data_IF_438618416652
#
_entry.id   IF_438618416652
#
_cell.length_a   1.000
_cell.length_b   1.000
_cell.length_c   1.000
_cell.angle_alpha   90.00
_cell.angle_beta   90.00
_cell.angle_gamma   90.00
#
_symmetry.space_group_name_H-M   'P 1'
#
loop_
_entity.id
_entity.type
_entity.pdbx_description
1 polymer ?
#
# COMPACT_ATOMS: atom_id res chain seq x y z
N UNK A 1 25.11 2.98 41.71
CA UNK A 1 25.52 1.65 40.80
C UNK A 1 24.34 0.78 41.22
N UNK A 2 23.51 0.43 39.93
CA UNK A 2 23.46 -0.95 39.35
C UNK A 2 22.46 -1.65 39.91
N UNK A 3 20.83 -2.72 39.67
CA UNK A 3 21.06 -2.48 38.72
C UNK A 3 19.52 -3.24 38.23
N UNK A 4 18.36 -2.38 37.77
CA UNK A 4 16.87 -2.89 37.66
C UNK A 4 17.53 -3.83 36.18
N UNK A 5 16.33 -5.38 37.02
CA UNK A 5 16.19 -6.50 35.71
C UNK A 5 14.36 -6.28 35.81
N UNK A 6 14.16 -5.60 34.48
CA UNK A 6 12.79 -5.94 34.24
C UNK A 6 12.89 -7.13 33.19
N UNK A 7 11.84 -7.90 33.70
CA UNK A 7 11.36 -9.62 33.17
C UNK A 7 10.63 -9.46 32.02
N UNK A 8 11.60 -9.46 30.76
CA UNK A 8 10.78 -9.58 29.57
C UNK A 8 9.83 -11.14 29.50
N UNK A 9 8.41 -10.79 29.52
CA UNK A 9 7.81 -12.13 29.07
C UNK A 9 7.92 -12.49 27.62
N UNK A 10 8.79 -13.75 27.28
CA UNK A 10 8.84 -14.19 26.52
C UNK A 10 7.36 -15.10 25.93
N UNK A 11 6.78 -15.00 25.33
CA UNK A 11 5.92 -16.15 24.91
C UNK A 11 6.54 -16.35 24.12
N UNK A 12 6.90 -17.58 24.15
CA UNK A 12 7.38 -18.76 23.34
C UNK A 12 5.97 -18.84 22.02
N UNK A 13 6.81 -18.87 21.04
CA UNK A 13 5.59 -19.03 20.03
C UNK A 13 5.62 -20.89 19.63
N UNK A 14 3.88 -21.31 19.63
CA UNK A 14 3.75 -22.67 19.66
C UNK A 14 4.09 -23.12 18.75
N UNK A 15 5.49 -24.48 18.93
CA UNK A 15 5.69 -25.45 17.61
C UNK A 15 4.55 -26.02 16.66
N UNK A 16 4.17 -25.33 15.99
CA UNK A 16 3.75 -26.08 14.63
C UNK A 16 4.81 -26.45 13.31
N UNK A 17 4.91 -27.74 13.24
CA UNK A 17 5.69 -28.12 12.04
C UNK A 17 4.64 -27.86 10.98
N UNK A 18 4.34 -26.87 10.01
CA UNK A 18 4.40 -27.06 8.73
C UNK A 18 4.56 -25.83 8.00
N UNK A 19 5.52 -25.26 8.43
CA UNK A 19 5.46 -24.28 7.52
C UNK A 19 6.49 -24.25 6.41
N UNK A 20 5.31 -24.06 5.10
CA UNK A 20 5.90 -24.49 3.86
C UNK A 20 6.95 -23.25 3.34
N UNK A 21 8.22 -23.69 3.21
CA UNK A 21 8.97 -22.95 3.08
C UNK A 21 8.77 -21.87 1.89
N UNK A 22 8.17 -20.64 2.18
CA UNK A 22 8.02 -19.85 1.69
C UNK A 22 9.18 -19.28 0.92
N UNK A 23 9.34 -18.73 -0.75
CA UNK A 23 9.99 -18.20 -1.66
C UNK A 23 10.30 -16.78 -1.22
N UNK A 24 12.05 -16.57 -1.14
CA UNK A 24 13.15 -15.76 -0.95
C UNK A 24 13.58 -15.09 -1.56
N UNK A 25 13.57 -15.35 -3.12
CA UNK A 25 13.65 -15.27 -4.45
C UNK A 25 12.40 -15.62 -5.43
N UNK A 26 12.71 -14.64 -6.65
CA UNK A 26 11.77 -14.62 -7.79
C UNK A 26 12.56 -15.66 -8.57
N UNK A 27 11.77 -16.53 -9.77
CA UNK A 27 12.74 -17.11 -10.40
C UNK A 27 13.58 -16.61 -11.24
N UNK A 28 13.10 -15.89 -11.54
CA UNK A 28 14.27 -14.95 -12.61
C UNK A 28 14.57 -13.51 -12.00
N UNK A 29 15.33 -12.84 -12.29
CA UNK A 29 16.13 -11.77 -11.40
C UNK A 29 15.19 -10.51 -12.59
N UNK A 30 14.77 -8.94 -12.61
CA UNK A 30 14.63 -8.23 -12.61
C UNK A 30 15.06 -7.80 -14.34
N UNK A 31 14.36 -7.47 -15.23
CA UNK A 31 15.18 -6.63 -16.74
C UNK A 31 15.73 -5.54 -15.91
N UNK A 32 16.87 -5.22 -16.81
CA UNK A 32 16.96 -3.67 -17.10
C UNK A 32 16.29 -2.54 -17.55
N UNK A 33 16.13 -1.77 -16.93
CA UNK A 33 15.18 -1.08 -17.90
C UNK A 33 15.65 0.19 -18.04
N UNK A 34 17.04 0.29 -18.42
CA UNK A 34 18.10 1.28 -18.68
C UNK A 34 17.63 1.77 -20.67
N UNK A 35 17.45 0.66 -21.11
CA UNK A 35 17.13 0.46 -22.85
C UNK A 35 16.31 1.37 -22.89
N UNK A 36 14.67 1.73 -22.55
CA UNK A 36 13.33 2.57 -22.48
C UNK A 36 13.25 3.41 -21.74
N UNK A 37 12.98 4.13 -22.41
CA UNK A 37 12.21 5.37 -22.06
C UNK A 37 10.94 5.72 -21.72
N UNK A 38 10.11 5.88 -20.55
CA UNK A 38 8.56 6.12 -20.32
C UNK A 38 8.23 6.89 -20.94
N UNK A 39 8.75 8.21 -21.00
CA UNK A 39 8.11 9.42 -21.40
C UNK A 39 8.25 9.12 -23.21
N UNK A 40 9.15 8.08 -24.20
CA UNK A 40 8.62 7.78 -25.04
C UNK A 40 7.41 7.45 -25.31
N UNK A 41 6.71 6.79 -24.00
CA UNK A 41 5.54 6.17 -24.35
C UNK A 41 4.38 7.38 -24.32
N UNK A 42 4.29 8.23 -22.81
CA UNK A 42 4.11 9.17 -22.60
C UNK A 42 3.30 10.43 -23.19
N UNK A 43 4.55 10.75 -24.19
CA UNK A 43 4.45 11.30 -25.31
C UNK A 43 3.47 10.87 -26.47
N UNK A 44 3.22 9.88 -26.33
CA UNK A 44 2.38 9.48 -28.08
C UNK A 44 0.91 9.46 -27.21
N UNK A 45 1.16 9.49 -25.62
CA UNK A 45 -0.27 9.52 -24.92
C UNK A 45 -0.88 10.72 -24.81
N UNK A 46 -0.21 12.10 -24.58
CA UNK A 46 -0.89 13.47 -24.39
C UNK A 46 -2.30 13.56 -24.82
N UNK A 47 -2.91 14.14 -24.18
CA UNK A 47 -4.24 14.42 -23.85
C UNK A 47 -5.82 13.22 -23.82
N UNK A 48 -4.83 11.52 -23.73
CA UNK A 48 -5.64 10.51 -23.52
C UNK A 48 -5.60 10.48 -21.78
N UNK A 49 -6.53 9.79 -21.60
CA UNK A 49 -6.78 9.35 -19.83
C UNK A 49 -5.20 8.40 -19.71
N UNK A 50 -4.63 8.30 -18.74
CA UNK A 50 -3.50 7.66 -18.66
C UNK A 50 -4.02 6.04 -18.38
N UNK A 51 -5.07 5.76 -17.68
CA UNK A 51 -5.07 4.86 -17.47
C UNK A 51 -5.89 3.58 -18.76
N UNK A 52 -5.90 4.02 -19.69
CA UNK A 52 -6.24 3.74 -21.07
C UNK A 52 -4.76 3.20 -21.63
N UNK A 53 -3.72 3.48 -21.47
CA UNK A 53 -2.62 3.57 -22.00
C UNK A 53 -2.21 2.42 -21.82
N UNK A 54 -2.00 1.29 -22.77
CA UNK A 54 -1.72 -0.06 -22.73
C UNK A 54 0.13 0.16 -22.31
N UNK A 55 0.81 0.29 -21.44
CA UNK A 55 2.17 0.33 -20.62
C UNK A 55 3.19 -1.30 -21.56
N UNK A 56 3.96 -0.77 -21.97
CA UNK A 56 4.88 -2.56 -22.36
C UNK A 56 5.52 -3.25 -21.12
N UNK A 57 5.30 -4.19 -21.13
CA UNK A 57 5.77 -4.93 -19.85
C UNK A 57 7.02 -5.29 -19.16
N UNK A 58 7.98 -4.28 -19.92
CA UNK A 58 8.89 -3.63 -19.32
C UNK A 58 8.83 -2.90 -17.95
N UNK A 59 8.36 -2.43 -18.06
CA UNK A 59 7.62 -1.15 -17.01
C UNK A 59 6.80 -1.69 -15.82
N UNK A 60 6.09 -2.44 -15.88
CA UNK A 60 5.82 -3.40 -15.04
C UNK A 60 6.68 -4.01 -13.72
N UNK A 61 6.00 -4.75 -12.81
CA UNK A 61 6.59 -5.88 -12.03
C UNK A 61 5.51 -6.44 -12.32
N UNK A 62 6.38 -7.73 -11.79
CA UNK A 62 5.57 -9.22 -11.72
C UNK A 62 4.45 -9.16 -10.93
N UNK A 63 3.44 -7.98 -10.86
CA UNK A 63 2.42 -8.14 -9.77
C UNK A 63 1.29 -7.73 -10.34
N UNK A 64 -0.21 -8.44 -10.13
CA UNK A 64 -1.14 -7.49 -10.21
C UNK A 64 -1.07 -6.63 -9.07
N UNK A 65 -2.29 -5.69 -9.71
CA UNK A 65 -3.06 -4.26 -8.69
C UNK A 65 -3.62 -4.66 -7.58
N UNK A 66 -4.22 -5.82 -7.58
CA UNK A 66 -5.05 -6.82 -6.89
C UNK A 66 -4.24 -7.38 -5.57
N UNK A 67 -2.16 -8.17 -6.02
CA UNK A 67 -2.02 -8.55 -4.88
C UNK A 67 -0.97 -6.95 -4.38
N UNK A 68 -0.47 -5.65 -4.85
CA UNK A 68 -0.12 -4.48 -4.93
C UNK A 68 -0.90 -4.21 -3.26
N UNK A 69 -2.48 -4.27 -3.52
CA UNK A 69 -3.16 -3.54 -2.20
C UNK A 69 -2.85 -4.89 -1.28
N UNK A 70 -2.63 -6.03 -1.42
CA UNK A 70 -2.78 -6.74 -0.09
C UNK A 70 -1.30 -6.60 0.45
N UNK A 71 -0.68 -5.97 -0.26
CA UNK A 71 0.72 -5.42 0.18
C UNK A 71 0.07 -4.63 1.74
N UNK A 72 -0.55 -3.77 1.86
CA UNK A 72 -1.22 -3.31 3.13
C UNK A 72 -0.73 -4.00 4.51
N UNK A 73 -1.51 -5.55 4.40
CA UNK A 73 -1.38 -6.61 5.26
C UNK A 73 0.09 -7.18 5.70
N UNK A 74 1.11 -5.75 5.40
CA UNK A 74 2.45 -6.80 5.57
C UNK A 74 2.84 -6.72 7.12
N UNK A 75 2.21 -5.50 7.61
CA UNK A 75 2.16 -5.08 9.17
C UNK A 75 1.06 -5.52 9.92
N UNK A 76 0.16 -6.90 9.82
CA UNK A 76 -1.13 -6.58 10.30
C UNK A 76 -0.91 -7.23 11.93
N UNK A 77 -0.01 -7.36 12.55
CA UNK A 77 0.25 -7.33 14.00
C UNK A 77 -0.05 -6.05 14.73
N UNK A 78 0.10 -5.24 14.05
CA UNK A 78 -0.32 -3.73 14.28
C UNK A 78 -1.81 -3.62 14.73
N UNK A 79 -2.26 -4.20 14.07
CA UNK A 79 -4.40 -4.79 14.27
C UNK A 79 -4.34 -5.47 15.73
N UNK A 80 -3.42 -6.84 15.79
CA UNK A 80 -3.35 -7.57 16.92
C UNK A 80 -2.91 -6.59 17.93
N UNK A 81 -2.27 -5.91 17.84
CA UNK A 81 -2.07 -4.83 18.87
C UNK A 81 -2.86 -4.29 19.36
N UNK A 82 -3.25 -3.22 18.41
CA UNK A 82 -4.85 -2.34 18.22
C UNK A 82 -6.29 -3.27 19.22
N UNK A 83 -5.87 -4.61 18.73
CA UNK A 83 -7.41 -5.33 19.58
C UNK A 83 -6.60 -5.61 21.05
N UNK A 84 -5.64 -5.96 21.47
CA UNK A 84 -5.01 -6.17 22.35
C UNK A 84 -5.32 -5.13 23.79
N UNK A 85 -5.20 -3.65 23.22
CA UNK A 85 -4.82 -2.80 23.72
C UNK A 85 -6.42 -2.59 24.30
N UNK A 86 -6.41 -2.41 25.74
CA UNK A 86 -7.82 -1.87 26.43
C UNK A 86 -7.75 0.07 26.73
N UNK A 87 -6.97 0.50 26.74
CA UNK A 87 -6.70 2.51 26.10
C UNK A 87 -7.02 2.80 24.89
N UNK A 88 -8.19 3.37 24.25
CA UNK A 88 -8.38 3.80 23.23
C UNK A 88 -7.96 4.48 22.43
N UNK A 89 -7.10 4.75 23.02
CA UNK A 89 -6.05 6.30 22.17
C UNK A 89 -4.40 5.01 22.05
N UNK A 90 -4.20 3.92 22.84
CA UNK A 90 -3.08 3.40 22.34
C UNK A 90 -3.36 2.54 21.25
N UNK A 91 -4.81 2.20 20.82
CA UNK A 91 -5.13 1.59 20.12
C UNK A 91 -5.29 2.17 18.84
N UNK A 92 -5.50 3.60 19.12
CA UNK A 92 -5.42 4.72 17.86
C UNK A 92 -3.79 4.91 17.06
N UNK A 93 -2.97 4.42 18.22
CA UNK A 93 -1.51 4.97 17.77
C UNK A 93 -1.40 3.29 16.87
N UNK A 94 -1.80 2.00 17.27
CA UNK A 94 -1.84 1.04 16.67
C UNK A 94 -2.37 1.40 15.48
N UNK A 95 -3.72 1.51 15.45
CA UNK A 95 -3.92 1.99 14.25
C UNK A 95 -3.66 2.82 13.04
N UNK A 96 -3.27 4.23 13.55
CA UNK A 96 -2.31 5.28 13.14
C UNK A 96 -1.00 4.31 12.35
N UNK A 97 -0.53 3.56 13.14
CA UNK A 97 1.23 2.98 12.61
C UNK A 97 0.38 2.08 11.63
N UNK A 98 -0.03 1.41 12.17
CA UNK A 98 -0.70 0.29 10.67
C UNK A 98 -1.08 1.34 9.28
N UNK A 99 -2.00 2.37 9.19
CA UNK A 99 -2.37 3.14 8.26
C UNK A 99 -1.24 3.69 7.63
N UNK A 100 0.09 3.75 8.29
CA UNK A 100 1.16 4.41 7.63
C UNK A 100 2.04 3.45 7.13
N UNK A 101 1.95 1.92 7.88
CA UNK A 101 2.81 1.11 7.69
C UNK A 101 2.23 0.64 6.30
N UNK A 102 1.17 0.42 5.99
CA UNK A 102 0.55 -0.53 4.54
C UNK A 102 1.01 0.42 3.47
N UNK A 103 1.38 1.38 3.56
CA UNK A 103 2.18 2.30 2.67
C UNK A 103 3.09 2.40 2.00
N UNK A 104 3.87 1.59 3.40
CA UNK A 104 5.53 1.69 3.37
C UNK A 104 5.94 1.43 2.17
N UNK A 105 5.73 -0.31 1.67
CA UNK A 105 6.29 -0.51 0.90
C UNK A 105 7.04 -0.07 -0.68
N UNK A 106 6.43 1.03 -0.83
CA UNK A 106 6.25 1.83 -2.14
C UNK A 106 7.84 2.29 -2.22
N UNK A 107 8.39 2.48 -1.42
CA UNK A 107 9.91 3.06 -1.25
C UNK A 107 10.54 2.66 -2.73
N UNK A 108 11.07 3.12 -3.77
CA UNK A 108 11.74 2.31 -4.66
C UNK A 108 10.87 1.30 -5.70
N UNK A 109 9.78 1.21 -5.37
CA UNK A 109 8.86 0.13 -6.18
C UNK A 109 8.33 1.03 -7.44
N UNK A 110 9.13 1.60 -8.35
CA UNK A 110 8.94 2.50 -9.40
C UNK A 110 8.54 1.59 -10.76
N UNK A 111 8.27 0.50 -10.64
CA UNK A 111 7.24 -0.79 -11.71
C UNK A 111 6.26 -0.63 -11.45
N UNK A 112 5.26 -0.36 -12.33
CA UNK A 112 3.56 -0.82 -12.49
C UNK A 112 3.37 -1.76 -12.30
N UNK A 113 2.06 -2.36 -11.15
CA UNK A 113 1.48 -3.40 -11.17
C UNK A 113 1.15 -3.40 -12.01
N UNK A 114 0.41 -4.72 -12.70
CA UNK A 114 -0.86 -4.92 -14.01
C UNK A 114 -1.76 -4.77 -13.60
N UNK A 115 -2.63 -3.99 -14.40
CA UNK A 115 -3.71 -3.24 -14.48
C UNK A 115 -4.59 -4.55 -14.40
N UNK A 116 -5.71 -4.84 -13.25
CA UNK A 116 -6.58 -6.13 -12.96
C UNK A 116 -7.37 -6.47 -14.06
N UNK A 117 -7.84 -7.41 -14.76
CA UNK A 117 -8.61 -7.68 -15.68
C UNK A 117 -10.21 -7.32 -14.80
N UNK A 118 -11.06 -7.21 -15.14
CA UNK A 118 -12.66 -7.07 -14.96
C UNK A 118 -13.24 -8.19 -14.31
N UNK A 119 -13.12 -8.48 -13.01
CA UNK A 119 -13.47 -9.87 -12.34
C UNK A 119 -12.24 -10.61 -12.03
N UNK A 120 -11.19 -10.06 -12.36
CA UNK A 120 -9.87 -10.46 -11.80
C UNK A 120 -9.67 -10.58 -10.11
N UNK A 121 -9.82 -11.69 -9.29
CA UNK A 121 -9.56 -12.00 -8.12
C UNK A 121 -8.37 -12.26 -7.47
N UNK A 122 -7.89 -12.25 -6.34
CA UNK A 122 -6.96 -12.43 -5.42
C UNK A 122 -7.03 -12.74 -4.09
N UNK A 123 -6.68 -13.67 -3.94
CA UNK A 123 -7.05 -14.56 -2.56
C UNK A 123 -5.41 -14.36 -1.78
N UNK A 124 -5.03 -14.61 -0.61
CA UNK A 124 -4.23 -14.89 0.12
C UNK A 124 -4.68 -15.60 1.58
N UNK A 125 -3.98 -16.08 2.30
CA UNK A 125 -3.91 -16.86 3.70
C UNK A 125 -2.66 -16.73 4.33
N UNK A 126 -2.50 -16.18 5.33
CA UNK A 126 -1.36 -15.84 5.99
C UNK A 126 -1.70 -16.18 7.57
N UNK A 127 -1.48 -18.01 7.70
CA UNK A 127 -1.83 -18.30 9.32
C UNK A 127 -0.90 -17.62 9.97
N UNK A 128 0.08 -17.69 9.55
CA UNK A 128 1.56 -17.41 10.53
C UNK A 128 0.98 -15.75 10.69
N UNK A 129 0.53 -15.03 10.29
CA UNK A 129 0.23 -13.59 10.28
C UNK A 129 -1.44 -13.43 10.79
N UNK A 130 -1.95 -14.32 11.37
CA UNK A 130 -3.29 -14.30 11.62
C UNK A 130 -4.09 -13.69 10.57
N UNK A 131 -4.02 -13.81 9.40
CA UNK A 131 -5.49 -13.49 8.21
C UNK A 131 -5.73 -14.47 7.11
N UNK A 132 -6.84 -13.88 6.66
CA UNK A 132 -6.80 -14.18 5.18
C UNK A 132 -7.45 -12.84 4.52
N UNK A 133 -7.21 -12.65 2.98
CA UNK A 133 -7.78 -11.39 2.21
C UNK A 133 -8.33 -12.17 1.09
N UNK A 134 -9.12 -11.37 0.43
CA UNK A 134 -9.66 -11.51 -0.84
C UNK A 134 -10.13 -9.90 -1.67
N UNK A 135 -10.02 -10.03 -2.87
CA UNK A 135 -10.00 -8.90 -4.07
C UNK A 135 -10.71 -9.08 -5.08
N UNK A 136 -11.63 -8.50 -5.36
CA UNK A 136 -11.80 -8.43 -7.08
C UNK A 136 -11.90 -6.82 -7.67
N UNK A 137 -11.44 -7.19 -8.90
CA UNK A 137 -11.56 -5.93 -9.91
C UNK A 137 -13.29 -5.63 -10.24
N UNK A 138 -13.70 -4.72 -9.35
CA UNK A 138 -15.17 -4.66 -9.50
C UNK A 138 -15.56 -3.58 -10.90
N UNK A 139 -14.69 -2.77 -10.78
CA UNK A 139 -14.81 -2.15 -12.17
C UNK A 139 -13.65 -1.37 -12.84
N UNK A 140 -13.69 -1.66 -14.45
CA UNK A 140 -12.56 -1.10 -15.11
C UNK A 140 -12.24 0.25 -15.98
N UNK A 141 -13.77 0.66 -15.89
CA UNK A 141 -13.97 2.43 -16.51
C UNK A 141 -14.83 3.11 -15.70
N UNK A 142 -14.37 3.91 -14.27
CA UNK A 142 -12.90 3.53 -13.79
C UNK A 142 -12.75 2.28 -13.07
N UNK A 143 -11.29 2.02 -12.94
CA UNK A 143 -10.79 1.17 -12.87
C UNK A 143 -10.87 1.24 -11.22
N UNK A 144 -11.64 0.21 -10.50
CA UNK A 144 -11.42 0.12 -9.28
C UNK A 144 -11.40 -1.76 -8.85
N UNK A 145 -10.78 -1.42 -7.76
CA UNK A 145 -10.35 -3.05 -7.41
C UNK A 145 -11.12 -2.79 -5.17
N UNK A 146 -11.82 -3.79 -5.14
CA UNK A 146 -12.21 -3.47 -4.36
C UNK A 146 -11.45 -5.12 -2.89
N UNK A 147 -11.83 -5.04 -2.24
CA UNK A 147 -10.72 -5.95 -0.78
C UNK A 147 -11.24 -6.19 0.21
N UNK A 148 -10.90 -7.26 0.67
CA UNK A 148 -11.77 -7.67 2.36
C UNK A 148 -10.72 -8.44 2.84
N UNK A 149 -10.34 -8.43 4.17
CA UNK A 149 -9.68 -9.56 5.00
C UNK A 149 -9.96 -9.16 6.54
N UNK A 150 -10.18 -10.51 6.55
CA UNK A 150 -10.72 -11.02 8.10
C UNK A 150 -9.27 -11.62 8.94
N UNK A 151 -9.00 -11.18 10.36
CA UNK A 151 -8.33 -11.68 10.88
C UNK A 151 -8.76 -13.66 11.13
N UNK A 152 -7.81 -14.17 11.01
CA UNK A 152 -8.94 -15.52 11.81
C UNK A 152 -9.21 -16.24 12.94
N UNK A 153 -9.34 -15.11 13.63
CA UNK A 153 -9.58 -15.69 15.28
C UNK A 153 -10.83 -14.60 15.30
N UNK A 154 -11.10 -14.27 13.85
CA UNK A 154 -12.61 -13.10 14.20
C UNK A 154 -12.18 -11.71 15.10
N UNK A 155 -10.81 -11.44 14.92
CA UNK A 155 -10.75 -10.19 16.05
C UNK A 155 -10.89 -9.02 15.26
N UNK A 156 -10.90 -8.96 13.94
CA UNK A 156 -10.87 -7.91 13.20
C UNK A 156 -11.52 -8.31 11.75
N UNK A 157 -11.54 -6.87 10.82
CA UNK A 157 -12.34 -7.03 9.48
C UNK A 157 -11.42 -5.61 9.05
N UNK A 158 -10.99 -6.00 7.80
CA UNK A 158 -10.63 -4.74 7.17
C UNK A 158 -10.66 -4.57 5.60
N UNK A 159 -11.27 -3.84 5.53
CA UNK A 159 -12.14 -3.64 3.99
C UNK A 159 -11.91 -2.31 3.30
N UNK A 160 -11.78 -2.49 2.10
CA UNK A 160 -11.94 -0.76 0.97
C UNK A 160 -12.20 -1.00 -0.05
N UNK A 161 -12.29 -0.02 -1.17
CA UNK A 161 -11.61 -0.18 -2.67
C UNK A 161 -11.22 1.05 -2.89
N UNK A 162 -10.13 0.66 -3.81
CA UNK A 162 -9.26 1.52 -4.91
C UNK A 162 -9.30 1.73 -6.13
N UNK A 163 -9.24 3.46 -6.39
CA UNK A 163 -9.66 3.88 -7.75
C UNK A 163 -8.03 4.79 -7.35
N UNK A 164 -7.58 4.10 -8.25
CA UNK A 164 -6.09 4.90 -8.51
C UNK A 164 -5.97 5.82 -9.93
N UNK A 165 -6.45 7.21 -9.47
CA UNK A 165 -6.53 8.43 -10.06
C UNK A 165 -5.51 9.65 -10.45
N UNK A 166 -4.61 8.62 -11.90
CA UNK A 166 -3.42 9.51 -12.52
C UNK A 166 -3.77 10.42 -13.39
N UNK A 167 -2.64 11.59 -12.82
CA UNK A 167 -2.71 12.82 -13.29
C UNK A 167 -1.38 13.05 -13.59
N UNK A 168 -1.19 13.47 -14.85
CA UNK A 168 0.44 13.83 -15.54
C UNK A 168 0.63 15.15 -15.54
N UNK A 169 1.90 15.64 -14.79
CA UNK A 169 2.26 17.03 -14.25
C UNK A 169 3.70 17.52 -15.07
N UNK A 170 3.91 17.04 -16.10
CA UNK A 170 4.98 17.23 -16.78
C UNK A 170 6.07 16.24 -16.65
N UNK A 171 6.87 16.56 -15.53
CA UNK A 171 7.76 15.69 -15.03
C UNK A 171 7.73 14.69 -13.92
N UNK A 172 6.28 14.49 -13.81
CA UNK A 172 5.65 13.50 -12.48
C UNK A 172 4.38 12.95 -13.01
N UNK A 173 4.03 11.92 -12.34
CA UNK A 173 2.80 11.67 -12.59
C UNK A 173 2.22 11.20 -11.06
N UNK A 174 1.59 11.78 -10.42
CA UNK A 174 0.53 11.67 -9.40
C UNK A 174 -0.71 10.16 -9.61
N UNK A 175 -0.37 9.22 -8.51
CA UNK A 175 -1.84 8.57 -8.10
C UNK A 175 -2.20 8.84 -7.21
N UNK A 176 -3.80 9.28 -7.51
CA UNK A 176 -4.65 9.56 -5.82
C UNK A 176 -5.22 9.14 -5.83
N UNK A 177 -5.20 7.71 -4.39
CA UNK A 177 -5.37 6.15 -4.45
C UNK A 177 -7.09 6.72 -4.02
N UNK A 178 -8.13 7.10 -4.42
CA UNK A 178 -10.01 7.42 -4.15
C UNK A 178 -10.26 6.05 -3.73
N UNK A 179 -10.34 5.95 -2.29
CA UNK A 179 -11.20 4.77 -1.82
C UNK A 179 -11.37 5.65 0.04
N UNK A 180 -12.02 5.16 0.46
CA UNK A 180 -12.20 4.75 2.33
C UNK A 180 -12.12 3.46 2.06
N UNK A 181 -11.40 3.86 3.32
CA UNK A 181 -10.68 2.37 4.10
C UNK A 181 -11.07 2.00 5.18
N UNK A 182 -11.81 0.92 5.55
CA UNK A 182 -12.16 1.00 6.75
C UNK A 182 -11.56 -0.50 7.85
N UNK A 183 -11.28 -0.49 8.74
CA UNK A 183 -11.15 -1.33 9.98
C UNK A 183 -11.90 -1.55 11.01
N UNK A 184 -12.42 -2.68 11.23
CA UNK A 184 -13.23 -2.68 12.47
C UNK A 184 -12.77 -3.50 13.25
N UNK A 185 -12.68 -3.59 15.11
CA UNK A 185 -12.05 -4.04 15.88
C UNK A 185 -13.31 -4.61 16.81
N UNK A 186 -14.27 -5.68 16.44
CA UNK A 186 -15.09 -6.29 16.75
C UNK A 186 -15.12 -6.18 18.42
N UNK A 187 -14.45 -6.61 19.00
CA UNK A 187 -14.12 -6.95 20.12
C UNK A 187 -14.65 -5.21 21.17
N UNK A 188 -13.84 -4.17 20.52
CA UNK A 188 -14.37 -3.21 21.27
C UNK A 188 -15.37 -2.45 20.90
N UNK A 189 -16.19 -3.37 19.74
CA UNK A 189 -17.26 -2.28 18.73
C UNK A 189 -16.70 -0.93 18.11
N UNK A 190 -15.51 -0.89 17.87
CA UNK A 190 -15.29 0.27 16.97
C UNK A 190 -15.28 -0.26 15.63
N UNK A 191 -14.86 1.00 15.04
CA UNK A 191 -14.83 0.88 13.78
C UNK A 191 -14.22 2.03 13.13
N UNK A 192 -12.54 2.37 12.30
CA UNK A 192 -11.86 3.30 11.78
C UNK A 192 -11.44 3.39 10.16
N UNK A 193 -11.89 4.73 10.09
CA UNK A 193 -11.81 4.61 9.03
C UNK A 193 -10.93 5.96 8.28
N UNK A 194 -9.87 5.68 6.98
CA UNK A 194 -9.54 6.64 6.66
C UNK A 194 -9.06 6.92 4.81
N UNK A 195 -8.47 7.75 4.34
CA UNK A 195 -8.14 7.51 3.13
C UNK A 195 -6.41 7.33 2.98
N UNK A 196 -5.81 6.81 1.72
CA UNK A 196 -4.29 6.75 1.87
C UNK A 196 -3.88 8.39 1.25
N UNK A 197 -2.65 8.42 1.38
CA UNK A 197 -2.08 9.60 0.52
C UNK A 197 -2.03 9.61 -0.85
N UNK A 198 -1.71 10.45 -1.46
CA UNK A 198 -1.40 10.88 -3.19
C UNK A 198 -0.30 10.11 -3.32
N UNK A 199 0.23 9.27 -3.50
CA UNK A 199 1.81 8.80 -4.62
C UNK A 199 2.08 9.32 -5.63
N UNK A 200 3.47 10.36 -6.04
CA UNK A 200 4.02 10.91 -6.78
C UNK A 200 5.33 9.57 -7.08
N UNK A 201 5.50 9.85 -8.68
CA UNK A 201 6.50 8.94 -9.57
C UNK A 201 7.24 10.44 -9.75
N UNK A 202 8.14 10.44 -9.87
CA UNK A 202 9.33 11.43 -10.14
C UNK A 202 10.03 11.38 -11.34
N UNK A 203 10.66 12.29 -12.14
CA UNK A 203 11.36 12.00 -13.09
C UNK A 203 10.92 11.56 -14.05
N UNK A 204 9.40 11.29 -14.58
CA UNK A 204 9.40 10.21 -15.89
C UNK A 204 9.86 10.95 -17.07
N UNK A 205 10.54 12.06 -17.25
CA UNK A 205 11.22 12.28 -18.44
C UNK A 205 12.61 11.59 -18.76
N UNK A 206 13.17 12.55 -17.78
CA UNK A 206 14.62 12.86 -17.54
C UNK A 206 15.21 12.60 -15.82
N UNK A 207 15.57 11.17 -15.83
CA UNK A 207 16.60 11.41 -14.45
C UNK A 207 16.32 9.81 -13.80
N UNK A 208 16.59 9.48 -12.83
CA UNK A 208 16.41 8.32 -12.01
C UNK A 208 15.06 8.33 -10.90
N UNK A 209 14.54 7.49 -11.44
CA UNK A 209 12.56 7.56 -11.17
C UNK A 209 12.47 7.31 -9.70
N UNK A 210 12.21 8.16 -8.77
CA UNK A 210 11.81 7.77 -6.98
C UNK A 210 10.19 8.73 -7.16
N UNK A 211 10.28 7.71 -6.01
CA UNK A 211 8.48 7.29 -5.62
C UNK A 211 8.51 8.28 -4.20
N UNK A 212 7.30 9.07 -3.77
CA UNK A 212 7.10 9.73 -3.20
C UNK A 212 5.80 9.91 -2.60
N UNK A 213 5.29 10.21 -1.33
CA UNK A 213 4.09 10.02 -1.00
C UNK A 213 3.55 11.56 0.04
N UNK A 214 2.81 12.04 -0.37
CA UNK A 214 2.24 13.35 0.39
C UNK A 214 0.65 13.38 0.64
N UNK A 215 -0.22 13.87 1.37
CA UNK A 215 -0.93 14.68 1.68
C UNK A 215 -1.56 14.32 3.05
N UNK A 216 -2.65 14.76 3.56
CA UNK A 216 -3.50 14.72 5.15
C UNK A 216 -4.24 13.34 4.88
N UNK A 217 -3.71 12.74 5.86
CA UNK A 217 -4.94 11.21 6.04
C UNK A 217 -5.35 11.54 7.85
N UNK A 218 -6.08 11.15 7.84
CA UNK A 218 -6.90 11.63 9.10
C UNK A 218 -7.58 10.19 9.27
N UNK A 219 -7.50 9.57 10.41
CA UNK A 219 -8.08 7.96 10.77
C UNK A 219 -8.52 8.63 11.97
N UNK A 220 -10.42 8.05 11.86
CA UNK A 220 -11.25 8.79 12.43
C UNK A 220 -11.84 7.55 13.24
N UNK A 221 -11.73 7.41 14.64
CA UNK A 221 -12.44 6.28 15.39
C UNK A 221 -13.92 7.24 15.91
N UNK A 222 -14.99 5.87 15.03
CA UNK A 222 -16.43 6.23 15.13
C UNK A 222 -17.08 6.15 16.34
N UNK A 223 -16.95 5.36 17.27
CA UNK A 223 -16.97 5.24 18.32
C UNK A 223 -16.64 5.78 19.42
N UNK A 224 -15.31 6.65 19.97
CA UNK A 224 -14.62 7.60 20.60
C UNK A 224 -14.62 8.80 20.54
N UNK A 225 -14.40 9.14 18.98
CA UNK A 225 -14.67 10.14 18.16
C UNK A 225 -12.69 11.35 18.21
N UNK A 226 -11.74 10.21 19.07
CA UNK A 226 -11.17 10.75 18.49
C UNK A 226 -10.73 10.43 17.05
N UNK A 227 -8.93 11.13 16.98
CA UNK A 227 -8.97 11.65 15.34
C UNK A 227 -7.20 11.45 15.23
N UNK A 228 -6.17 10.77 14.69
CA UNK A 228 -5.07 11.39 13.84
C UNK A 228 -5.49 11.66 13.22
N UNK A 229 -4.63 12.71 12.90
CA UNK A 229 -4.56 13.53 11.68
C UNK A 229 -3.40 13.84 11.26
N UNK A 230 -2.75 13.42 10.36
CA UNK A 230 -1.48 12.99 10.12
C UNK A 230 -1.03 14.36 8.83
N UNK A 231 0.02 14.46 8.25
CA UNK A 231 0.58 15.36 7.29
C UNK A 231 1.78 14.67 6.98
N UNK A 232 1.57 13.78 5.32
CA UNK A 232 2.63 13.19 4.46
C UNK A 232 3.19 14.22 4.30
N UNK A 233 4.09 14.16 4.66
CA UNK A 233 4.59 16.08 3.75
C UNK A 233 5.45 15.79 2.41
N UNK A 234 5.43 16.95 1.14
CA UNK A 234 5.90 16.98 0.42
C UNK A 234 7.56 17.08 0.53
N UNK A 235 8.15 16.95 -0.25
CA UNK A 235 10.54 16.81 -0.03
C UNK A 235 10.66 18.15 0.13
N UNK A 236 9.39 19.02 -0.40
CA UNK A 236 9.91 20.40 -0.63
C UNK A 236 11.41 21.02 -0.73
N UNK A 237 11.25 22.34 -0.75
CA UNK A 237 12.62 22.99 -1.48
C UNK A 237 13.79 22.15 -0.54
N UNK A 238 14.69 22.06 -0.76
CA UNK A 238 16.01 21.11 -0.36
C UNK A 238 16.30 19.91 0.23
N UNK A 239 14.93 19.08 0.19
CA UNK A 239 14.85 17.62 0.61
C UNK A 239 14.36 17.90 1.90
N UNK A 240 14.82 18.66 2.34
CA UNK A 240 14.66 18.11 4.14
C UNK A 240 12.92 17.34 4.38
N UNK A 241 12.28 17.76 3.80
CA UNK A 241 11.38 17.49 4.52
C UNK A 241 10.83 16.07 3.92
N UNK A 242 11.50 14.99 3.11
CA UNK A 242 11.08 13.98 2.37
C UNK A 242 11.03 12.85 3.08
N UNK A 243 9.91 12.25 2.74
CA UNK A 243 9.41 11.09 3.50
C UNK A 243 8.07 10.95 4.66
N UNK A 244 8.61 12.65 5.27
CA UNK A 244 8.18 12.67 6.58
C UNK A 244 6.49 12.84 6.88
N UNK A 245 6.20 12.15 7.82
CA UNK A 245 4.87 12.26 8.15
C UNK A 245 4.73 12.87 9.98
N UNK A 246 4.63 13.56 9.90
CA UNK A 246 3.58 14.57 11.22
C UNK A 246 2.39 14.82 11.47
N UNK A 247 1.84 14.59 12.69
CA UNK A 247 0.47 14.70 13.08
C UNK A 247 0.66 14.96 14.62
N UNK A 248 -1.12 14.86 15.05
CA UNK A 248 -1.87 14.24 16.61
C UNK A 248 -2.73 13.47 16.65
N UNK A 249 -2.81 12.82 17.64
CA UNK A 249 -3.69 12.31 18.05
C UNK A 249 -4.18 13.13 18.89
N UNK A 250 -5.98 13.07 18.56
CA UNK A 250 -6.99 14.51 18.97
C UNK A 250 -8.04 13.92 19.55
N UNK A 251 -8.30 14.14 20.26
CA UNK A 251 -9.90 14.06 21.60
C UNK A 251 -10.98 14.11 20.40
N UNK A 252 -12.11 14.22 20.96
CA UNK A 252 -13.39 13.97 20.34
C UNK A 252 -14.08 15.85 20.34
N UNK A 253 -13.13 16.35 21.22
CA UNK A 253 -13.13 17.95 21.33
C UNK A 253 -11.94 18.47 20.86
N UNK A 254 -11.32 17.66 19.74
CA UNK A 254 -10.13 18.28 19.00
C UNK A 254 -9.01 18.71 20.30
N UNK A 255 -8.42 18.54 21.20
CA UNK A 255 -7.78 18.36 22.37
C UNK A 255 -6.88 17.80 21.63
N UNK A 256 -5.34 18.35 21.50
CA UNK A 256 -4.14 17.47 21.08
C UNK A 256 -3.81 16.70 22.83
N UNK A 257 -3.58 14.89 22.51
CA UNK A 257 -3.60 14.23 23.51
C UNK A 257 -1.77 13.75 23.23
N UNK A 258 -1.32 13.37 21.84
CA UNK A 258 -0.11 13.29 21.56
C UNK A 258 -0.19 13.85 20.66
N UNK A 259 1.91 14.10 19.80
CA UNK A 259 2.01 13.56 18.65
C UNK A 259 2.30 12.43 18.03
N UNK A 260 1.87 12.50 16.79
CA UNK A 260 3.02 11.62 15.95
C UNK A 260 3.33 11.88 14.93
N UNK A 261 5.30 11.12 15.47
CA UNK A 261 5.99 11.34 13.74
C UNK A 261 7.09 10.80 13.29
N UNK A 262 7.57 10.42 12.40
CA UNK A 262 7.94 9.73 12.07
C UNK A 262 8.57 9.87 10.03
N UNK A 263 8.96 9.31 9.36
CA UNK A 263 9.31 8.77 8.21
C UNK A 263 8.30 7.25 7.19
N UNK A 264 7.96 7.68 6.93
CA UNK A 264 6.94 6.09 6.27
C UNK A 264 7.86 5.15 5.70
N UNK A 265 8.69 5.34 4.94
CA UNK A 265 9.84 4.36 4.66
C UNK A 265 10.99 4.27 5.72
N UNK A 266 10.80 4.72 6.96
CA UNK A 266 12.03 4.22 8.15
C UNK A 266 11.03 3.37 9.47
N UNK A 267 10.25 4.60 10.14
CA UNK A 267 9.41 4.50 11.38
C UNK A 267 8.64 5.50 11.82
N UNK A 268 8.06 5.10 13.13
CA UNK A 268 6.93 5.79 13.66
C UNK A 268 7.07 5.63 14.98
N UNK A 269 6.66 7.33 15.73
CA UNK A 269 7.10 7.55 16.66
C UNK A 269 6.33 8.48 17.40
N UNK A 270 5.61 8.17 18.86
CA UNK A 270 4.54 9.27 19.19
C UNK A 270 5.31 9.67 20.56
N UNK A 271 5.06 10.86 21.14
CA UNK A 271 5.49 11.79 22.32
C UNK A 271 4.54 12.70 22.47
N UNK A 272 4.80 12.97 23.77
CA UNK A 272 3.64 14.01 24.41
C UNK A 272 3.84 15.48 23.24
N UNK A 273 2.54 15.97 23.19
CA UNK A 273 2.43 16.96 22.19
C UNK A 273 3.14 18.19 22.66
N UNK A 274 3.50 18.73 24.26
CA UNK A 274 4.27 19.49 24.48
C UNK A 274 5.72 19.76 24.11
N UNK A 275 6.16 18.35 24.42
CA UNK A 275 7.45 18.11 24.39
C UNK A 275 7.89 18.18 22.47
N UNK A 276 6.86 17.89 21.50
CA UNK A 276 7.31 18.12 20.09
C UNK A 276 6.97 19.59 19.90
N UNK A 277 5.55 20.18 20.38
CA UNK A 277 6.05 21.41 19.82
C UNK A 277 6.70 22.44 20.70
N UNK A 278 7.35 21.78 21.67
CA UNK A 278 8.83 22.98 21.72
C UNK A 278 9.86 22.29 21.10
N UNK A 279 10.50 21.26 20.49
CA UNK A 279 11.33 20.46 19.83
C UNK A 279 11.20 21.42 18.11
N UNK A 280 9.76 21.28 17.76
CA UNK A 280 9.86 22.10 16.52
C UNK A 280 9.76 23.47 16.45
N UNK A 281 9.67 24.37 17.41
CA UNK A 281 10.19 25.33 17.69
C UNK A 281 11.24 25.83 17.39
N UNK A 282 12.29 25.33 18.19
CA UNK A 282 14.13 24.79 18.03
C UNK A 282 14.47 24.63 17.10
N UNK A 283 13.61 23.52 16.11
CA UNK A 283 14.40 23.27 14.90
C UNK A 283 14.29 24.81 13.73
N UNK A 284 13.20 25.69 13.71
CA UNK A 284 12.56 25.93 12.95
C UNK A 284 13.62 27.35 13.17
N UNK A 285 14.05 27.61 14.63
CA UNK A 285 14.72 28.66 15.08
C UNK A 285 16.54 28.26 14.40
N UNK A 286 16.71 27.10 14.30
CA UNK A 286 18.03 26.80 14.12
C UNK A 286 18.04 26.97 12.57
N UNK A 287 16.85 26.31 12.04
CA UNK A 287 16.66 27.04 10.23
C UNK A 287 16.97 28.04 9.41
N UNK A 288 16.57 28.78 10.42
CA UNK A 288 16.02 30.55 10.35
C UNK A 288 17.88 30.98 10.75
N UNK A 289 18.18 30.75 11.80
CA UNK A 289 19.99 31.31 12.02
C UNK A 289 20.81 31.02 10.77
N UNK A 290 20.17 29.63 10.70
CA UNK A 290 21.38 28.51 9.54
C UNK A 290 21.16 29.53 7.69
N UNK A 291 19.93 30.45 7.52
CA UNK A 291 19.59 31.11 6.18
C UNK A 291 20.28 32.26 5.98
N UNK A 292 20.61 32.91 7.53
CA UNK A 292 20.92 34.43 7.17
C UNK A 292 22.40 34.18 7.27
N UNK A 293 22.95 33.48 7.43
CA UNK A 293 24.52 33.09 7.45
C UNK A 293 24.59 32.16 6.10
N UNK A 294 23.95 32.67 5.09
CA UNK A 294 24.20 31.54 3.61
C UNK A 294 23.41 32.47 2.12
N UNK A 295 24.00 33.93 2.76
CA UNK A 295 23.49 34.77 1.35
C UNK A 295 24.92 34.95 0.68
N UNK A 296 25.23 34.32 -0.19
CA UNK A 296 25.55 33.94 -1.49
C UNK A 296 25.45 32.96 -2.51
N UNK A 297 25.08 33.33 -3.66
CA UNK A 297 25.10 31.82 -5.01
C UNK A 297 23.68 31.62 -4.98
N UNK A 298 22.82 32.20 -5.50
CA UNK A 298 21.77 31.19 -6.05
C UNK A 298 22.00 30.71 -6.99
N UNK A 299 21.86 29.63 -7.30
CA UNK A 299 21.86 28.53 -9.11
C UNK A 299 22.21 27.28 -8.52
N UNK A 300 21.54 26.48 -8.01
CA UNK A 300 21.86 25.11 -8.24
C UNK A 300 20.48 24.64 -7.65
N UNK A 301 19.55 24.14 -8.60
CA UNK A 301 18.52 22.63 -8.32
C UNK A 301 19.03 21.51 -7.58
N UNK A 302 18.41 21.33 -6.71
CA UNK A 302 18.83 19.96 -5.68
C UNK A 302 17.53 19.11 -6.64
N UNK A 303 17.53 18.67 -7.65
CA UNK A 303 16.84 17.46 -8.44
C UNK A 303 17.45 16.23 -8.41
N UNK A 304 18.40 15.75 -7.93
CA UNK A 304 19.30 14.84 -7.11
C UNK A 304 18.32 13.84 -6.19
N UNK A 305 18.70 12.68 -6.19
CA UNK A 305 18.19 11.84 -5.12
C UNK A 305 18.91 11.93 -3.63
N UNK A 306 18.37 12.23 -2.75
CA UNK A 306 19.17 12.19 -1.68
C UNK A 306 19.55 11.21 -1.26
N UNK A 307 20.78 10.86 -0.39
CA UNK A 307 21.62 9.33 -0.34
C UNK A 307 20.37 8.87 0.43
N UNK A 308 20.95 7.58 0.14
CA UNK A 308 20.20 6.40 1.09
C UNK A 308 21.66 5.82 1.73
N UNK A 309 20.71 5.71 3.30
CA UNK A 309 21.63 4.11 3.99
C UNK A 309 22.04 4.67 5.25
N UNK A 310 21.45 5.52 6.10
CA UNK A 310 21.01 5.70 7.92
C UNK A 310 19.51 6.27 8.43
N UNK A 311 19.36 5.53 9.15
CA UNK A 311 17.96 5.77 10.06
C UNK A 311 18.34 7.70 10.20
N UNK A 312 17.27 8.23 9.29
CA UNK A 312 17.27 9.74 9.46
C UNK A 312 16.29 10.23 10.23
N UNK A 313 15.65 9.64 10.75
CA UNK A 313 14.55 9.99 11.82
C UNK A 313 15.25 10.70 13.38
N UNK A 314 15.23 11.69 13.66
CA UNK A 314 15.74 12.26 15.12
C UNK A 314 14.86 12.06 15.64
N UNK A 315 15.01 10.82 16.92
CA UNK A 315 13.85 10.75 18.31
C UNK A 315 14.29 11.83 18.89
N UNK A 316 12.64 12.15 19.23
CA UNK A 316 12.91 13.12 20.22
C UNK A 316 12.82 12.64 21.91
N UNK A 317 13.22 12.98 22.60
CA UNK A 317 13.47 12.33 24.02
C UNK A 317 12.04 12.06 24.37
N UNK A 318 11.97 10.97 25.15
CA UNK A 318 10.40 10.20 25.46
C UNK A 318 9.44 10.07 24.45
N UNK A 319 9.98 9.98 23.70
CA UNK A 319 9.25 9.12 22.14
C UNK A 319 9.02 7.92 22.76
N UNK A 320 8.10 7.17 22.22
CA UNK A 320 7.90 5.59 22.22
C UNK A 320 7.63 5.27 20.43
N UNK A 321 8.58 4.20 20.33
CA UNK A 321 8.24 3.69 18.87
C UNK A 321 6.88 2.78 18.70
N UNK A 322 6.36 3.05 17.51
CA UNK A 322 5.07 2.78 17.65
C UNK A 322 5.16 1.89 16.30
N UNK A 323 5.76 2.07 14.90
CA UNK A 323 6.46 1.20 14.07
C UNK A 323 7.40 1.50 13.22
N UNK A 324 8.36 0.07 13.25
CA UNK A 324 9.46 0.47 12.53
C UNK A 324 9.06 -0.41 10.79
N UNK A 325 9.70 -0.15 9.87
CA UNK A 325 9.65 -0.87 8.54
C UNK A 325 10.79 -2.47 9.02
N UNK A 326 10.13 -3.08 8.15
CA UNK A 326 10.82 -4.43 8.11
C UNK A 326 12.19 -4.34 7.02
N UNK A 327 13.56 -4.80 7.18
CA UNK A 327 14.46 -4.11 6.27
C UNK A 327 14.04 -5.16 5.30
N UNK A 328 14.23 -4.91 3.83
CA UNK A 328 14.09 -5.25 2.70
C UNK A 328 15.50 -6.76 2.56
N UNK A 329 15.47 -7.86 2.02
CA UNK A 329 15.96 -8.63 1.60
C UNK A 329 17.20 -8.28 1.19
N UNK A 330 18.64 -8.76 0.78
CA UNK A 330 19.45 -7.76 0.56
C UNK A 330 19.24 -8.58 -1.64
N UNK A 331 18.86 -9.57 -2.05
CA UNK A 331 18.54 -9.50 -3.13
C UNK A 331 17.31 -8.49 -3.76
N UNK A 332 16.38 -7.43 -2.43
CA UNK A 332 15.48 -7.26 -3.08
C UNK A 332 15.63 -6.15 -4.82
N UNK A 333 16.42 -5.03 -4.53
CA UNK A 333 17.23 -4.53 -5.95
C UNK A 333 17.13 -5.58 -7.07
N UNK A 334 17.52 -6.48 -6.93
CA UNK A 334 17.96 -7.45 -8.23
C UNK A 334 15.87 -8.20 -8.59
N UNK A 335 15.02 -8.12 -7.71
CA UNK A 335 13.76 -8.56 -7.65
C UNK A 335 12.77 -7.35 -7.64
N UNK A 336 13.07 -6.43 -8.14
CA UNK A 336 11.99 -5.60 -8.27
C UNK A 336 11.85 -4.33 -7.10
N UNK A 337 12.97 -4.39 -6.16
CA UNK A 337 12.74 -3.90 -4.80
C UNK A 337 11.66 -4.51 -4.11
N UNK A 338 11.39 -5.50 -3.98
CA UNK A 338 10.10 -6.39 -3.29
C UNK A 338 10.81 -6.73 -2.25
N UNK A 339 9.38 -6.50 -0.85
CA UNK A 339 10.00 -7.13 0.52
C UNK A 339 9.30 -8.51 -0.04
N UNK A 340 10.56 -9.16 1.54
CA UNK A 340 10.02 -10.62 1.85
C UNK A 340 8.36 -11.06 1.17
N UNK A 341 7.61 -10.24 1.97
CA UNK A 341 6.20 -10.41 1.91
C UNK A 341 5.45 -10.29 0.85
N UNK A 342 6.02 -9.19 -0.44
CA UNK A 342 5.65 -9.17 -1.87
C UNK A 342 6.48 -10.35 -2.76
N UNK A 343 7.51 -11.04 -2.09
CA UNK A 343 7.80 -12.34 -3.08
C UNK A 343 7.08 -13.13 -3.10
N UNK A 344 6.42 -13.23 -1.87
CA UNK A 344 5.31 -14.46 -1.54
C UNK A 344 4.38 -14.64 -2.43
N UNK A 345 3.98 -13.38 -2.90
CA UNK A 345 2.25 -13.13 -3.29
C UNK A 345 2.10 -13.55 -4.75
N UNK A 346 2.96 -14.08 -5.44
CA UNK A 346 2.39 -14.97 -6.53
C UNK A 346 3.06 -15.86 -6.62
N UNK A 347 3.53 -16.70 -5.19
CA UNK A 347 3.89 -18.23 -5.43
C UNK A 347 2.67 -19.29 -5.45
N UNK A 348 2.91 -20.16 -6.51
CA UNK A 348 2.22 -20.84 -6.99
C UNK A 348 2.30 -22.50 -6.31
N UNK A 349 1.53 -22.71 -5.22
CA UNK A 349 1.75 -24.56 -4.43
C UNK A 349 0.64 -25.13 -5.28
N UNK A 350 1.27 -26.41 -5.43
CA UNK A 350 0.28 -27.51 -5.78
C UNK A 350 -1.01 -27.92 -4.69
N UNK A 351 -1.39 -27.07 -3.75
CA UNK A 351 -2.53 -27.58 -3.06
C UNK A 351 -3.45 -26.49 -3.13
N UNK A 352 -2.62 -25.18 -4.06
CA UNK A 352 -3.97 -24.48 -4.56
C UNK A 352 -4.78 -24.79 -5.76
N UNK A 353 -4.41 -25.92 -6.79
CA UNK A 353 -4.82 -26.59 -7.39
C UNK A 353 -6.51 -27.40 -7.18
N UNK A 354 -7.47 -26.43 -8.11
CA UNK A 354 -8.75 -27.49 -7.49
C UNK A 354 -9.48 -26.47 -6.39
N UNK A 355 -8.20 -25.61 -5.70
CA UNK A 355 -9.03 -24.99 -4.56
C UNK A 355 -9.11 -23.62 -4.80
N UNK A 356 -8.24 -22.80 -5.60
CA UNK A 356 -8.32 -21.78 -6.29
C UNK A 356 -8.72 -21.40 -7.30
N UNK A 357 -10.02 -19.94 -7.51
CA UNK A 357 -10.65 -20.22 -8.69
C UNK A 357 -9.38 -19.50 -9.94
N UNK A 358 -10.09 -19.79 -10.70
CA UNK A 358 -9.32 -19.45 -12.31
C UNK A 358 -8.95 -17.92 -12.32
N UNK A 359 -9.79 -17.63 -12.25
CA UNK A 359 -9.72 -15.68 -11.84
C UNK A 359 -8.70 -15.35 -11.37
N UNK A 360 -8.16 -16.18 -10.57
CA UNK A 360 -7.14 -15.67 -9.66
C UNK A 360 -6.07 -15.07 -10.17
N UNK A 361 -5.21 -13.92 -10.07
CA UNK A 361 -3.96 -13.29 -10.33
C UNK A 361 -3.31 -13.96 -10.30
N UNK A 362 -2.92 -15.29 -9.61
CA UNK A 362 -1.64 -16.08 -9.88
C UNK A 362 -1.54 -17.18 -11.06
N UNK A 363 -3.24 -17.37 -11.42
CA UNK A 363 -3.10 -17.74 -12.78
C UNK A 363 -3.07 -16.86 -14.26
N UNK A 364 -2.63 -15.19 -13.45
CA UNK A 364 -2.70 -14.91 -14.60
C UNK A 364 -1.41 -15.09 -15.48
N UNK A 365 -1.42 -15.32 -17.11
CA UNK A 365 -0.11 -15.96 -17.85
C UNK A 365 0.71 -14.31 -18.33
N UNK A 366 0.19 -13.37 -18.24
CA UNK A 366 1.41 -12.51 -18.73
C UNK A 366 2.06 -12.31 -17.71
N UNK A 367 1.24 -11.97 -16.38
CA UNK A 367 2.34 -12.07 -15.26
C UNK A 367 3.44 -13.53 -14.98
N UNK A 368 2.67 -14.59 -14.55
CA UNK A 368 3.33 -15.15 -14.99
C UNK A 368 5.00 -15.67 -15.96
N UNK A 369 4.04 -15.09 -17.25
CA UNK A 369 5.19 -15.27 -18.19
C UNK A 369 7.01 -14.14 -17.56
N UNK A 370 5.85 -12.91 -17.22
CA UNK A 370 6.77 -11.75 -16.67
C UNK A 370 7.77 -12.39 -15.44
N UNK A 371 7.25 -13.05 -14.87
CA UNK A 371 8.05 -13.28 -13.49
C UNK A 371 9.37 -14.50 -14.11
N UNK A 372 8.95 -15.26 -14.53
CA UNK A 372 9.56 -16.36 -15.38
C UNK A 372 10.83 -15.96 -16.37
N UNK A 373 10.65 -14.20 -16.72
CA UNK A 373 11.88 -13.76 -17.66
C UNK A 373 11.23 -13.76 -18.65
N UNK A 374 10.42 -14.25 -19.52
CA UNK A 374 9.85 -14.67 -20.92
C UNK A 374 9.18 -12.99 -21.58
N UNK A 375 9.76 -12.12 -21.34
CA UNK A 375 9.49 -11.11 -21.94
C UNK A 375 8.46 -10.74 -22.73
N UNK A 376 8.65 -11.72 -24.32
CA UNK A 376 8.00 -11.81 -25.28
C UNK A 376 6.53 -12.40 -25.53
N UNK A 377 6.78 -13.35 -24.55
CA UNK A 377 5.47 -14.22 -24.13
C UNK A 377 5.00 -13.16 -23.35
N UNK A 378 4.90 -12.63 -22.60
CA UNK A 378 4.35 -12.23 -21.24
C UNK A 378 3.45 -10.49 -22.29
N UNK A 379 4.49 -10.52 -22.86
CA UNK A 379 3.83 -8.75 -24.12
C UNK A 379 2.54 -9.47 -24.97
N UNK A 380 2.98 -10.71 -25.58
CA UNK A 380 2.00 -11.33 -26.25
C UNK A 380 0.59 -11.65 -25.40
N UNK A 381 0.85 -12.44 -24.64
CA UNK A 381 -0.52 -12.64 -23.24
C UNK A 381 -0.94 -11.62 -22.89
N UNK A 382 -0.58 -10.50 -22.57
CA UNK A 382 -1.00 -9.37 -22.13
C UNK A 382 -1.72 -8.63 -23.41
N UNK A 383 -1.27 -8.90 -24.30
CA UNK A 383 -2.12 -7.97 -25.54
C UNK A 383 -3.03 -8.82 -26.17
N UNK A 384 -2.79 -10.24 -25.81
CA UNK A 384 -4.22 -11.35 -25.62
C UNK A 384 -5.31 -10.92 -24.82
N UNK A 385 -5.13 -11.04 -23.25
CA UNK A 385 -6.20 -10.39 -22.28
C UNK A 385 -6.63 -9.67 -22.50
N UNK A 386 -5.99 -8.51 -22.85
CA UNK A 386 -6.78 -6.99 -22.98
C UNK A 386 -7.10 -6.84 -24.45
N UNK A 387 -7.38 -8.01 -25.42
CA UNK A 387 -8.04 -7.74 -26.29
C UNK A 387 -9.36 -8.40 -26.31
N UNK A 388 -9.07 -9.70 -25.36
CA UNK A 388 -10.46 -10.82 -24.98
C UNK A 388 -11.13 -9.52 -23.87
N UNK A 389 -10.94 -8.71 -23.25
CA UNK A 389 -11.45 -8.41 -22.45
C UNK A 389 -12.45 -7.32 -22.99
N UNK A 390 -11.60 -5.95 -24.32
CA UNK A 390 -12.35 -5.51 -25.16
C UNK A 390 -13.43 -5.80 -25.56
N UNK A 391 -13.14 -7.33 -26.54
CA UNK A 391 -13.96 -7.86 -27.40
C UNK A 391 -15.27 -8.45 -26.05
N UNK A 392 -15.15 -8.69 -24.87
CA UNK A 392 -16.44 -8.95 -24.32
C UNK A 392 -16.95 -8.04 -23.88
N UNK A 393 -16.39 -6.62 -23.42
CA UNK A 393 -17.26 -5.65 -23.30
C UNK A 393 -17.91 -4.75 -24.56
N UNK A 394 -17.37 -5.34 -25.58
CA UNK A 394 -17.97 -4.63 -26.91
C UNK A 394 -19.72 -5.34 -26.96
N UNK A 395 -18.96 -7.21 -26.76
CA UNK A 395 -20.22 -7.54 -26.63
C UNK A 395 -21.53 -7.53 -25.53
N UNK A 396 -20.98 -7.30 -24.23
CA UNK A 396 -22.19 -6.79 -23.06
C UNK A 396 -22.75 -5.75 -24.00
N UNK A 397 -21.74 -4.33 -24.45
CA UNK A 397 -22.74 -3.20 -24.77
C UNK A 397 -24.15 -3.65 -25.80
N UNK A 398 -23.90 -4.70 -26.70
CA UNK A 398 -24.59 -5.32 -27.27
C UNK A 398 -25.97 -6.01 -26.80
N UNK A 399 -25.75 -6.62 -25.41
CA UNK A 399 -26.89 -7.22 -24.67
C UNK A 399 -27.13 -6.65 -23.96
N UNK A 400 -28.51 -6.24 -23.31
CA UNK A 400 -28.75 -5.89 -21.69
C UNK A 400 -28.08 -6.33 -20.40
N UNK A 401 -27.22 -7.40 -20.60
CA UNK A 401 -26.70 -8.20 -19.23
C UNK A 401 -25.45 -7.14 -19.01
N UNK A 402 -25.93 -6.29 -17.76
CA UNK A 402 -24.75 -5.35 -17.34
C UNK A 402 -23.78 -6.81 -16.62
N UNK A 403 -22.60 -6.24 -16.49
CA UNK A 403 -21.29 -7.04 -15.74
C UNK A 403 -22.19 -7.05 -13.86
N UNK A 404 -22.13 -8.37 -13.69
CA UNK A 404 -22.61 -8.49 -12.33
C UNK A 404 -21.00 -9.25 -11.70
N UNK A 405 -20.69 -8.25 -10.29
CA UNK A 405 -19.42 -8.43 -9.75
C UNK A 405 -19.62 -9.47 -8.51
N UNK A 406 -19.30 -10.45 -8.74
CA UNK A 406 -19.30 -12.15 -7.70
C UNK A 406 -19.29 -11.94 -6.71
N UNK A 407 -17.91 -11.16 -5.88
CA UNK A 407 -18.25 -11.16 -4.21
C UNK A 407 -18.38 -10.00 -3.83
N UNK A 408 -18.31 -8.85 -4.14
CA UNK A 408 -18.58 -7.27 -3.95
C UNK A 408 -20.05 -6.97 -4.37
N UNK A 409 -20.64 -5.96 -3.86
CA UNK A 409 -21.94 -5.42 -4.45
C UNK A 409 -21.57 -3.85 -3.82
N UNK A 410 -21.61 -2.65 -4.31
CA UNK A 410 -21.80 -1.16 -4.22
C UNK A 410 -22.95 -1.27 -3.07
N UNK A 411 -22.39 -0.43 -2.14
CA UNK A 411 -23.56 0.14 -0.81
C UNK A 411 -22.67 1.26 -0.06
N UNK A 412 -23.43 1.37 0.76
CA UNK A 412 -23.02 2.54 2.01
C UNK A 412 -22.14 2.11 3.00
N UNK A 413 -21.32 2.78 3.14
CA UNK A 413 -20.06 2.34 4.27
C UNK A 413 -21.24 2.33 5.41
N UNK A 414 -21.05 1.56 6.78
CA UNK A 414 -21.56 1.42 7.37
C UNK A 414 -22.12 2.35 8.57
N UNK A 415 -20.13 2.82 8.50
CA UNK A 415 -20.27 4.19 9.68
C UNK A 415 -19.69 5.61 9.60
N UNK A 416 -20.00 5.68 7.95
CA UNK A 416 -20.37 7.75 7.60
C UNK A 416 -21.10 7.19 6.13
N UNK A 417 -21.66 6.31 5.65
CA UNK A 417 -22.51 6.41 4.80
C UNK A 417 -22.22 6.93 3.64
N UNK A 418 -20.45 6.36 3.49
CA UNK A 418 -19.48 7.31 1.82
C UNK A 418 -20.41 5.92 1.40
N UNK A 419 -20.13 5.75 -0.11
CA UNK A 419 -20.50 4.79 -1.15
C UNK A 419 -18.75 4.22 -1.34
N UNK A 420 -19.45 3.03 -1.21
CA UNK A 420 -18.15 1.65 -1.04
C UNK A 420 -18.69 0.53 -1.98
N UNK A 421 -17.69 -0.74 -1.71
CA UNK A 421 -17.83 -2.02 -2.26
C UNK A 421 -18.09 -3.03 -1.08
N UNK A 422 -19.23 -3.22 -0.72
CA UNK A 422 -19.02 -4.50 0.47
C UNK A 422 -18.96 -6.00 0.20
N UNK A 423 -18.33 -6.71 0.89
CA UNK A 423 -18.01 -8.50 0.44
C UNK A 423 -19.31 -9.03 0.62
N UNK A 424 -19.71 -9.76 0.29
CA UNK A 424 -20.98 -10.86 -0.02
C UNK A 424 -20.89 -11.88 0.13
N UNK A 425 -19.64 -12.15 1.15
CA UNK A 425 -19.51 -13.10 1.53
C UNK A 425 -19.40 -14.54 0.19
N UNK A 426 -19.36 -15.57 1.20
CA UNK A 426 -18.95 -16.94 0.36
C UNK A 426 -18.24 -17.34 -0.37
N UNK A 427 -17.55 -16.37 -0.83
CA UNK A 427 -16.13 -16.91 -1.40
C UNK A 427 -14.97 -17.85 -0.85
N UNK A 428 -15.17 -17.81 0.66
CA UNK A 428 -13.89 -19.33 0.95
C UNK A 428 -15.15 -20.10 1.31
N UNK A 429 -16.10 -20.34 0.93
CA UNK A 429 -17.09 -21.71 0.63
C UNK A 429 -16.43 -22.51 -0.47
N UNK A 430 -15.67 -22.10 -1.07
CA UNK A 430 -15.46 -22.66 -2.79
C UNK A 430 -16.28 -23.46 -3.48
N UNK A 431 -17.68 -22.41 -3.64
CA UNK A 431 -18.89 -23.28 -4.54
C UNK A 431 -18.09 -22.30 -5.65
N UNK A 432 -16.82 -22.35 -6.75
CA UNK A 432 -17.20 -21.87 -8.00
C UNK A 432 -18.12 -21.91 -8.77
N UNK A 433 -18.92 -21.45 -8.99
CA UNK A 433 -20.03 -21.98 -10.29
C UNK A 433 -19.82 -20.75 -11.13
N UNK A 434 -19.72 -21.17 -12.69
CA UNK A 434 -19.96 -19.83 -13.51
C UNK A 434 -19.15 -18.65 -13.17
N UNK A 435 -18.15 -19.09 -13.32
CA UNK A 435 -16.68 -18.47 -13.14
C UNK A 435 -16.81 -16.95 -14.29
N UNK A 436 -16.32 -16.02 -14.96
CA UNK A 436 -16.07 -15.62 -15.58
C UNK A 436 -14.24 -15.79 -16.56
N UNK A 437 -14.38 -16.54 -17.39
CA UNK A 437 -13.18 -16.79 -18.56
C UNK A 437 -12.87 -15.30 -18.82
N UNK A 438 -11.73 -15.32 -17.70
CA UNK A 438 -10.70 -13.80 -18.44
C UNK A 438 -9.47 -14.26 -18.55
N UNK A 439 -9.12 -14.79 -18.59
CA UNK A 439 -7.69 -15.78 -19.28
C UNK A 439 -7.43 -16.26 -20.61
#
# INVERSE_FOLDING_TARGET
MQQDQFKECRLNPPLFNTLLSSRTSLPTPMFSRNDVSIWSILKKCIGMELSKIAMPVIFNEPLSFLQRLTEYMEHTYLIHQANAATDSVERMKCVAAFAVSAVASQWERTGKPFNPLLGETYELIREDLGFRWVSEQVSHHPPVSAFHAEGLNEDFVFHGSIYPKLKFWGKSIEAEPKGLITLELPKHNEAYTWTNPTCCVHNIIVGQLWIEQYGSVEVINHKTGERCSMMFKPCGLFGKELHKVEGYILDKSKKKLCAIYGKWTESLYTVDHVTFDAHKKSDKKSSDEKKDNKRSSVDEEPEEMPPSDAETVQVIPGSELIWKITPRPDNSARFYAFSTFAMHLNEQDESMEGVTPPTDSRFRPDICAMENGDIDLASSEKKRLEEKQRMARKNRTKSPDDWKTRWFQQGQNPHNKAQDWLYLNGYWERSFTQLPDIY
#
